data_IF_754734993637
#
_entry.id   IF_754734993637
#
_cell.length_a   1.000
_cell.length_b   1.000
_cell.length_c   1.000
_cell.angle_alpha   90.00
_cell.angle_beta   90.00
_cell.angle_gamma   90.00
#
_symmetry.space_group_name_H-M   'P 1'
#
loop_
_entity.id
_entity.type
_entity.pdbx_description
1 polymer ?
#
# COMPACT_ATOMS: atom_id res chain seq x y z
N UNK A 1 -3.13 -2.88 -14.27
CA UNK A 1 -2.03 -1.82 -14.49
C UNK A 1 -1.36 -1.81 -13.38
N UNK A 2 0.13 -2.34 -12.99
CA UNK A 2 0.65 -1.50 -11.85
C UNK A 2 1.29 0.02 -11.50
N UNK A 3 1.01 0.13 -10.21
CA UNK A 3 1.42 1.27 -10.07
C UNK A 3 2.14 1.63 -8.78
N UNK A 4 3.14 1.91 -8.36
CA UNK A 4 4.16 2.06 -7.30
C UNK A 4 4.06 3.26 -6.38
N UNK A 5 3.84 3.56 -5.15
CA UNK A 5 3.97 4.88 -4.50
C UNK A 5 4.47 4.54 -3.33
N UNK A 6 4.92 5.84 -2.94
CA UNK A 6 5.95 5.58 -1.86
C UNK A 6 5.25 5.28 -0.58
N UNK A 7 5.56 4.80 0.63
CA UNK A 7 5.03 4.89 1.95
C UNK A 7 5.72 4.96 3.38
N UNK A 8 4.99 5.79 4.15
CA UNK A 8 5.57 5.73 5.27
C UNK A 8 5.23 4.98 6.58
N UNK A 9 6.02 4.69 7.65
CA UNK A 9 5.69 4.41 8.47
C UNK A 9 5.95 3.00 8.81
N UNK A 10 6.32 2.32 7.96
CA UNK A 10 6.92 0.68 7.97
C UNK A 10 8.18 0.64 8.70
N UNK A 11 8.37 -0.11 9.93
CA UNK A 11 9.59 -0.71 10.76
C UNK A 11 9.96 -1.73 10.64
N UNK A 12 9.34 -2.74 10.42
CA UNK A 12 9.54 -4.07 10.04
C UNK A 12 8.43 -5.15 9.25
N UNK A 13 8.85 -5.96 9.34
CA UNK A 13 8.58 -6.83 8.63
C UNK A 13 6.58 -7.11 8.68
N UNK A 14 6.26 -6.94 10.05
CA UNK A 14 4.80 -7.15 10.54
C UNK A 14 3.86 -5.54 10.01
N UNK A 15 5.03 -4.73 9.92
CA UNK A 15 4.12 -3.84 9.15
C UNK A 15 4.00 -4.13 7.67
N UNK A 16 4.64 -4.60 6.89
CA UNK A 16 4.74 -4.99 5.96
C UNK A 16 3.20 -5.95 5.53
N UNK A 17 3.21 -6.85 6.44
CA UNK A 17 2.25 -7.61 6.37
C UNK A 17 0.48 -7.13 6.39
N UNK A 18 0.68 -6.25 7.37
CA UNK A 18 -0.57 -5.20 7.75
C UNK A 18 -0.90 -4.52 6.71
N UNK A 19 0.00 -3.77 6.07
CA UNK A 19 -0.18 -3.07 4.95
C UNK A 19 -0.42 -3.82 3.84
N UNK A 20 -0.20 -5.07 3.35
CA UNK A 20 -0.41 -5.84 2.14
C UNK A 20 -1.87 -6.43 2.51
N UNK A 21 -2.06 -6.97 4.35
CA UNK A 21 -3.59 -7.02 3.90
C UNK A 21 -4.35 -5.82 4.08
N UNK A 22 -4.53 -4.73 4.53
CA UNK A 22 -5.37 -3.53 4.29
C UNK A 22 -5.40 -3.07 2.81
N UNK A 23 -4.71 -2.71 1.80
CA UNK A 23 -4.22 -2.46 0.31
C UNK A 23 -5.14 -3.78 -0.07
N UNK A 24 -4.39 -5.27 0.07
CA UNK A 24 -5.24 -6.39 -0.98
C UNK A 24 -6.97 -6.25 -0.87
N UNK A 25 -7.33 -5.77 0.51
CA UNK A 25 -8.79 -5.54 0.25
C UNK A 25 -9.59 -4.78 0.01
N UNK A 26 -8.95 -3.85 -0.41
CA UNK A 26 -8.94 -2.57 -1.31
C UNK A 26 -9.93 -3.02 -2.48
N UNK A 27 -10.89 -2.64 -3.22
CA UNK A 27 -11.73 -2.84 -4.32
C UNK A 27 -11.28 -2.46 -5.49
N UNK A 28 -10.50 -3.14 -6.77
CA UNK A 28 -9.94 -3.04 -7.58
C UNK A 28 -8.68 -3.53 -7.56
N UNK A 29 -8.21 -3.97 -6.28
CA UNK A 29 -6.52 -4.52 -6.73
C UNK A 29 -6.64 -5.49 -6.24
N UNK A 30 -5.93 -5.65 -7.64
CA UNK A 30 -5.77 -7.48 -8.05
C UNK A 30 -4.05 -8.02 -7.57
N UNK A 31 -3.11 -7.21 -7.15
CA UNK A 31 -2.16 -8.07 -6.07
C UNK A 31 -1.15 -6.71 -5.58
N UNK A 32 -0.70 -6.91 -4.67
CA UNK A 32 0.10 -6.04 -3.54
C UNK A 32 0.89 -6.81 -3.24
N UNK A 33 2.16 -5.71 -3.47
CA UNK A 33 3.90 -6.21 -3.35
C UNK A 33 4.00 -5.05 -2.61
N UNK A 34 4.78 -5.21 -0.80
CA UNK A 34 5.65 -4.27 -0.24
C UNK A 34 6.80 -4.17 -0.45
N UNK A 35 7.66 -3.32 -1.02
CA UNK A 35 8.85 -3.62 -0.14
C UNK A 35 9.45 -2.21 0.95
N UNK A 36 9.87 -3.05 1.59
CA UNK A 36 10.13 -2.54 2.87
C UNK A 36 11.97 -1.89 2.87
N UNK A 37 12.77 -2.27 2.09
CA UNK A 37 14.21 -1.84 2.27
C UNK A 37 13.78 0.01 1.36
N UNK A 38 13.05 -0.57 0.06
CA UNK A 38 12.41 0.91 -0.11
C UNK A 38 11.28 1.73 0.12
N UNK A 39 10.74 0.96 1.09
CA UNK A 39 9.71 2.07 1.38
C UNK A 39 8.43 2.12 0.36
N UNK A 40 8.62 1.40 -0.41
CA UNK A 40 7.23 1.43 -1.63
C UNK A 40 6.31 0.30 -1.56
N UNK A 41 5.60 0.33 -1.97
CA UNK A 41 4.51 -0.78 -2.46
C UNK A 41 3.86 -0.44 -3.39
N UNK A 42 3.70 -1.60 -4.60
CA UNK A 42 3.77 -1.98 -5.77
C UNK A 42 1.93 -2.56 -5.88
N UNK A 43 1.11 -1.91 -6.41
CA UNK A 43 -0.05 -2.22 -6.39
C UNK A 43 -0.45 -2.60 -8.20
N UNK A 44 -0.86 -4.12 -8.39
CA UNK A 44 -1.54 -4.16 -9.29
C UNK A 44 -3.12 -4.16 -9.32
N UNK A 45 -3.66 -3.83 -10.73
CA UNK A 45 -5.32 -3.46 -11.02
C UNK A 45 -5.21 -2.20 -10.56
N UNK A 46 -6.54 -1.82 -10.80
CA UNK A 46 -6.79 -0.22 -11.15
C UNK A 46 -7.81 0.14 -9.73
N UNK A 47 -7.50 0.30 -8.41
CA UNK A 47 -7.62 0.60 -7.05
C UNK A 47 -7.90 2.56 -7.80
N UNK A 48 -8.78 2.78 -7.01
CA UNK A 48 -8.91 4.34 -6.55
C UNK A 48 -7.71 5.39 -5.79
N UNK A 49 -7.03 5.80 -5.80
CA UNK A 49 -5.88 6.42 -5.30
C UNK A 49 -6.50 6.80 -3.23
N UNK A 50 -7.92 7.03 -3.79
CA UNK A 50 -8.62 7.66 -2.67
C UNK A 50 -8.96 6.26 -1.76
N UNK A 51 -8.88 5.45 -2.38
CA UNK A 51 -9.91 3.90 -1.28
C UNK A 51 -8.18 3.34 -0.94
N UNK A 52 -6.92 3.61 -1.32
CA UNK A 52 -6.22 2.82 -1.02
C UNK A 52 -5.59 4.14 0.18
N UNK A 53 -6.11 5.15 -0.01
CA UNK A 53 -5.95 6.12 1.29
C UNK A 53 -6.54 5.54 2.57
N UNK A 54 -7.74 5.57 2.29
CA UNK A 54 -8.58 5.28 3.40
C UNK A 54 -8.56 3.97 3.77
N UNK A 55 -7.85 3.02 2.94
CA UNK A 55 -7.53 1.40 3.53
C UNK A 55 -6.44 1.95 4.98
N UNK A 56 -5.80 2.81 4.68
CA UNK A 56 -4.53 2.90 5.61
C UNK A 56 -5.14 3.80 6.74
N UNK A 57 -6.10 4.56 6.56
CA UNK A 57 -6.64 5.46 7.74
C UNK A 57 -7.15 4.68 8.81
N UNK A 58 -6.28 5.35 9.85
CA UNK A 58 -6.76 4.84 11.08
C UNK A 58 -5.54 4.05 11.79
N UNK A 59 -4.56 3.66 10.49
CA UNK A 59 -2.97 2.87 10.64
C UNK A 59 -1.73 3.86 11.16
N UNK A 60 -1.05 3.26 10.91
CA UNK A 60 0.56 4.44 11.10
C UNK A 60 1.15 4.67 9.94
N UNK A 61 0.40 4.06 9.30
CA UNK A 61 1.31 4.23 7.66
C UNK A 61 0.52 5.81 6.80
N UNK A 62 1.27 5.94 6.06
CA UNK A 62 0.57 6.94 5.04
C UNK A 62 1.06 6.54 3.29
N UNK A 63 0.06 6.92 2.71
CA UNK A 63 0.62 6.45 1.12
C UNK A 63 1.12 7.49 0.69
N UNK A 64 2.12 7.68 -0.06
CA UNK A 64 2.67 8.83 -0.39
C UNK A 64 2.00 8.97 -1.83
N UNK A 65 3.00 9.81 -2.19
CA UNK A 65 3.22 10.47 -4.32
C UNK A 65 3.52 8.95 -4.91
N UNK A 66 2.56 9.06 -5.41
CA UNK A 66 2.90 7.54 -7.14
C UNK A 66 4.08 8.04 -7.23
N UNK A 67 4.97 6.71 -7.75
CA UNK A 67 6.53 6.97 -8.41
C UNK A 67 6.25 6.83 -10.13
#
# INVERSE_FOLDING_TARGET
>A
MTKTYNITGMKCQGCVNTVTEKLSAVKGVENVKVDLENKQVTIEGKPWKRSLKRALKGTKFELGDEI
#
